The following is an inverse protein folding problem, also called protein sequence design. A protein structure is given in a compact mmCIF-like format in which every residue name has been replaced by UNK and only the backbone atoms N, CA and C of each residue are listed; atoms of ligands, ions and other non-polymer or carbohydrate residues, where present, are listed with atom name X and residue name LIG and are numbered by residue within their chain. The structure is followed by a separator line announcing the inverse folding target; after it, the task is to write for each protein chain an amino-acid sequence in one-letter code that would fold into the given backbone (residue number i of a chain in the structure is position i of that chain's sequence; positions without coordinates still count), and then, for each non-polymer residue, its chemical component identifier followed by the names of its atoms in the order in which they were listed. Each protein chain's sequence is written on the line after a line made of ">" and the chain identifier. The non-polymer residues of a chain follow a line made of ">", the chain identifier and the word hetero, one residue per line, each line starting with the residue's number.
data_IF_951267321781
#
_entry.id   IF_951267321781
#
_cell.length_a   1.000
_cell.length_b   1.000
_cell.length_c   1.000
_cell.angle_alpha   90.00
_cell.angle_beta   90.00
_cell.angle_gamma   90.00
#
_symmetry.space_group_name_H-M   'P 1'
#
loop_
_entity.id
_entity.type
_entity.pdbx_description
1 polymer ?
#
# COMPACT_ATOMS: atom_id res chain seq x y z
N UNK A 1 64.56 28.21 34.15
CA UNK A 1 64.76 26.85 34.39
C UNK A 1 63.83 26.66 34.46
N UNK A 2 62.80 25.90 33.29
CA UNK A 2 61.46 25.45 32.75
C UNK A 2 61.04 24.21 33.89
N UNK A 3 60.03 24.56 34.50
CA UNK A 3 59.51 23.78 35.27
C UNK A 3 58.38 22.34 34.32
N UNK A 4 59.08 21.56 34.71
CA UNK A 4 58.48 19.65 34.80
C UNK A 4 57.31 19.40 35.29
N UNK A 5 56.39 19.40 34.05
CA UNK A 5 54.77 19.41 34.56
C UNK A 5 54.89 17.38 34.23
N UNK A 6 54.30 16.31 35.07
CA UNK A 6 54.07 14.86 34.97
C UNK A 6 52.79 14.76 34.09
N UNK A 7 53.06 13.37 33.36
CA UNK A 7 52.38 12.83 32.74
C UNK A 7 50.67 12.34 33.14
N UNK A 8 49.55 12.52 32.30
CA UNK A 8 48.86 11.43 32.71
C UNK A 8 48.30 10.42 31.33
N UNK A 9 48.70 9.37 31.46
CA UNK A 9 48.02 8.64 30.37
C UNK A 9 46.38 8.81 30.33
N UNK A 10 45.83 8.50 29.33
CA UNK A 10 43.91 8.24 28.45
C UNK A 10 44.33 6.66 27.81
N UNK A 11 43.63 6.11 28.71
CA UNK A 11 43.59 5.10 28.03
C UNK A 11 41.84 4.73 27.24
N UNK A 12 41.59 4.41 26.62
CA UNK A 12 40.39 3.50 25.85
C UNK A 12 39.33 4.74 25.31
N UNK A 13 39.19 4.67 23.97
CA UNK A 13 37.49 3.73 23.90
C UNK A 13 37.60 3.67 22.39
N UNK A 14 37.77 2.78 21.51
CA UNK A 14 36.78 2.65 20.31
C UNK A 14 35.70 2.50 20.11
N UNK A 15 35.24 3.43 19.63
CA UNK A 15 34.32 3.80 19.18
C UNK A 15 33.57 3.27 17.20
N UNK A 16 33.68 2.00 16.98
CA UNK A 16 32.92 1.63 16.05
C UNK A 16 31.90 2.80 15.62
N UNK A 17 31.81 3.25 14.51
CA UNK A 17 30.94 4.05 14.02
C UNK A 17 29.92 3.13 13.22
N UNK A 18 29.36 2.65 14.08
CA UNK A 18 27.73 2.17 13.70
C UNK A 18 27.17 2.86 12.25
N UNK A 19 27.13 2.65 11.49
CA UNK A 19 26.34 3.40 10.35
C UNK A 19 24.65 3.18 11.05
N UNK A 20 24.36 4.08 11.71
CA UNK A 20 22.94 3.85 11.90
C UNK A 20 22.17 4.49 10.58
N UNK A 21 21.69 3.60 10.17
CA UNK A 21 20.79 3.42 8.94
C UNK A 21 19.41 3.69 9.82
N UNK A 22 19.22 4.39 9.93
CA UNK A 22 17.72 5.27 10.48
C UNK A 22 16.67 4.94 9.24
N UNK A 23 15.43 3.61 10.02
CA UNK A 23 14.60 3.16 8.94
C UNK A 23 13.59 3.98 8.85
N UNK A 24 14.18 3.99 7.47
CA UNK A 24 13.08 5.40 6.77
C UNK A 24 11.48 4.95 6.90
N UNK A 25 11.42 3.31 6.65
CA UNK A 25 10.54 2.63 6.67
C UNK A 25 9.69 2.87 7.83
N UNK A 26 9.92 2.82 8.79
CA UNK A 26 9.12 3.00 10.13
C UNK A 26 8.80 4.69 10.28
N UNK A 27 9.91 5.67 9.59
CA UNK A 27 9.09 6.41 9.46
C UNK A 27 7.74 7.09 8.84
N UNK A 28 8.37 6.13 7.34
CA UNK A 28 7.11 6.38 6.22
C UNK A 28 6.07 5.96 7.26
N UNK A 29 5.92 4.47 7.82
CA UNK A 29 4.72 3.74 7.71
C UNK A 29 4.09 4.95 9.56
N UNK A 30 4.73 5.59 10.34
CA UNK A 30 4.27 6.99 11.10
C UNK A 30 3.33 7.82 10.37
N UNK A 31 3.29 8.16 9.01
CA UNK A 31 2.83 8.96 8.33
C UNK A 31 1.73 8.42 6.96
N UNK A 32 1.73 7.24 6.79
CA UNK A 32 0.91 6.47 5.83
C UNK A 32 0.74 4.57 6.63
N UNK A 33 0.17 5.18 7.67
CA UNK A 33 -0.78 4.51 8.53
C UNK A 33 -0.87 2.91 7.97
N UNK A 34 -2.11 3.26 7.32
CA UNK A 34 -2.81 1.97 6.15
C UNK A 34 -1.84 1.08 5.16
N UNK A 35 -0.55 2.24 4.46
CA UNK A 35 -0.09 1.58 3.24
C UNK A 35 1.13 0.96 4.85
N UNK A 36 1.18 1.05 5.72
CA UNK A 36 2.72 0.86 6.80
C UNK A 36 1.80 -0.33 6.94
N UNK A 37 0.22 -0.96 7.61
CA UNK A 37 -0.02 -1.99 8.11
C UNK A 37 -0.34 -3.21 7.09
N UNK A 38 -0.59 -2.54 5.47
CA UNK A 38 -0.60 -3.39 4.64
C UNK A 38 0.64 -3.96 3.56
N UNK A 39 1.70 -3.04 4.15
CA UNK A 39 3.44 -3.98 3.59
C UNK A 39 3.53 -4.52 4.94
N UNK A 40 3.14 -4.41 6.08
CA UNK A 40 3.57 -5.47 7.08
C UNK A 40 2.81 -6.64 7.32
N UNK A 41 1.86 -6.93 6.20
CA UNK A 41 0.46 -7.89 6.05
C UNK A 41 -0.16 -7.88 7.47
N UNK A 42 -0.44 -6.52 8.67
CA UNK A 42 -1.22 -6.40 9.52
C UNK A 42 -2.73 -6.49 9.36
N UNK A 43 -3.30 -6.91 8.92
CA UNK A 43 -4.41 -7.46 8.22
C UNK A 43 -5.32 -6.79 9.93
N UNK A 44 -5.14 -7.06 10.66
CA UNK A 44 -6.09 -6.86 12.05
C UNK A 44 -5.71 -5.42 12.49
N UNK A 45 -4.64 -4.72 11.85
CA UNK A 45 -4.48 -3.11 11.77
C UNK A 45 -5.18 -2.20 11.06
N UNK A 46 -5.11 -3.03 9.76
CA UNK A 46 -5.78 -2.45 8.06
C UNK A 46 -7.08 -2.92 9.06
N UNK A 47 -8.04 -3.88 9.61
CA UNK A 47 -9.09 -3.44 9.48
C UNK A 47 -9.64 -2.42 10.72
N UNK A 48 -8.44 -1.90 11.98
CA UNK A 48 -8.78 -1.08 12.77
C UNK A 48 -8.96 0.38 12.16
N UNK A 49 -7.85 0.27 11.26
CA UNK A 49 -7.67 1.60 10.72
C UNK A 49 -8.84 1.77 9.78
N UNK A 50 -9.24 0.50 8.94
CA UNK A 50 -10.32 0.89 8.10
C UNK A 50 -11.82 0.91 8.58
N UNK A 51 -11.83 0.70 9.72
CA UNK A 51 -13.05 1.07 10.90
C UNK A 51 -13.06 2.71 11.39
N UNK A 52 -11.68 2.82 11.54
CA UNK A 52 -11.77 4.63 11.89
C UNK A 52 -11.65 5.59 10.52
N UNK A 53 -11.86 5.07 9.27
CA UNK A 53 -11.98 5.84 7.69
C UNK A 53 -10.25 6.07 7.65
N UNK A 54 -9.44 5.71 8.54
CA UNK A 54 -8.14 6.05 8.09
C UNK A 54 -7.30 5.63 7.09
N UNK A 55 -6.94 6.31 6.25
CA UNK A 55 -5.65 6.19 5.28
C UNK A 55 -6.49 5.00 4.35
N UNK A 56 -7.40 5.17 3.77
CA UNK A 56 -7.97 4.00 2.55
C UNK A 56 -7.44 4.31 1.67
N UNK A 57 -7.48 5.67 1.54
CA UNK A 57 -7.06 6.32 -0.20
C UNK A 57 -5.25 6.77 -0.23
N UNK A 58 -4.19 6.35 0.77
CA UNK A 58 -3.11 7.00 0.81
C UNK A 58 -2.31 6.38 -0.53
N UNK A 59 -1.56 6.99 -0.77
CA UNK A 59 -0.86 7.26 -1.93
C UNK A 59 0.47 6.93 -1.67
N UNK A 60 1.25 5.92 -2.15
CA UNK A 60 2.91 5.63 -2.14
C UNK A 60 3.37 6.81 -3.01
N UNK A 61 4.68 7.27 -2.32
CA UNK A 61 5.15 8.61 -3.22
C UNK A 61 6.27 8.32 -4.09
N UNK A 62 6.30 6.88 -4.62
CA UNK A 62 7.58 6.78 -5.11
C UNK A 62 6.02 6.09 -6.71
N UNK A 63 5.04 5.71 -6.84
CA UNK A 63 4.47 5.07 -7.61
C UNK A 63 2.85 5.57 -7.57
N UNK A 64 2.36 6.36 -6.79
CA UNK A 64 1.01 6.43 -6.18
C UNK A 64 0.30 5.50 -6.06
N UNK A 65 0.84 4.45 -5.91
CA UNK A 65 -0.12 2.99 -5.27
C UNK A 65 -1.26 3.38 -3.96
N UNK A 66 -1.93 2.93 -4.09
CA UNK A 66 -2.83 2.95 -2.33
C UNK A 66 -2.56 1.79 -1.68
N UNK A 67 -3.23 1.87 -1.28
CA UNK A 67 -3.35 0.11 0.08
C UNK A 67 -4.03 -0.66 -0.66
N UNK A 68 -4.86 -0.41 -1.04
CA UNK A 68 -5.79 -1.53 -2.25
C UNK A 68 -5.20 -1.80 -3.96
N UNK A 69 -4.25 -1.09 -4.56
CA UNK A 69 -3.56 -1.31 -5.07
C UNK A 69 -2.26 -2.33 -4.51
N UNK A 70 -1.56 -1.89 -3.63
CA UNK A 70 -0.22 -2.65 -2.98
C UNK A 70 -0.73 -3.77 -1.99
N UNK A 71 -2.00 -3.78 -1.76
CA UNK A 71 -2.62 -5.30 -1.11
C UNK A 71 -2.82 -6.28 -2.06
N UNK A 72 -3.04 -5.94 -3.33
CA UNK A 72 -3.65 -6.69 -4.72
C UNK A 72 -2.58 -7.07 -5.36
N UNK A 73 -0.85 -6.50 -5.13
CA UNK A 73 0.00 -6.65 -5.90
C UNK A 73 0.84 -7.97 -5.23
N UNK A 74 0.43 -8.21 -3.61
CA UNK A 74 0.64 -9.42 -2.66
C UNK A 74 0.01 -10.36 -2.56
N UNK A 75 -1.39 -10.26 -3.26
CA UNK A 75 -2.52 -11.45 -3.52
C UNK A 75 -2.56 -11.39 -1.77
N UNK A 76 -3.21 -9.95 -1.07
CA UNK A 76 -3.85 -10.11 0.06
C UNK A 76 -5.39 -9.34 0.16
N UNK A 77 -5.93 -10.99 -0.04
CA UNK A 77 -7.21 -10.60 -0.77
C UNK A 77 -8.11 -10.43 0.28
N UNK A 78 -8.07 -11.01 1.79
CA UNK A 78 -9.03 -10.72 2.89
C UNK A 78 -8.53 -9.17 3.22
N UNK A 79 -7.74 -8.50 3.11
CA UNK A 79 -6.92 -7.04 3.34
C UNK A 79 -7.77 -6.01 2.01
N UNK A 80 -7.97 -7.04 0.77
CA UNK A 80 -8.47 -5.96 -0.28
C UNK A 80 -10.16 -5.80 -0.11
N UNK A 81 -10.49 -7.03 0.62
CA UNK A 81 -12.07 -7.33 0.69
C UNK A 81 -12.69 -6.15 1.93
N UNK A 82 -11.58 -6.09 2.75
CA UNK A 82 -11.74 -5.04 4.26
C UNK A 82 -11.40 -3.56 3.35
N UNK A 83 -10.28 -3.39 2.88
CA UNK A 83 -10.83 -1.92 1.79
C UNK A 83 -11.74 -1.77 1.21
N UNK A 84 -12.27 -2.66 0.27
CA UNK A 84 -13.15 -2.58 -0.45
C UNK A 84 -14.99 -2.40 0.76
N UNK A 85 -15.10 -3.23 1.47
CA UNK A 85 -16.28 -2.99 2.63
C UNK A 85 -15.84 -1.94 3.29
N UNK A 86 -15.25 -1.21 3.00
CA UNK A 86 -14.75 0.13 4.14
C UNK A 86 -14.92 1.54 3.29
N UNK A 87 -15.05 1.48 2.03
CA UNK A 87 -15.34 2.44 1.22
C UNK A 87 -13.86 3.14 0.65
N UNK A 88 -12.77 2.62 0.34
CA UNK A 88 -11.48 2.53 -0.39
C UNK A 88 -12.11 2.61 -1.82
N UNK A 89 -11.46 3.32 -2.50
CA UNK A 89 -11.67 4.16 -3.86
C UNK A 89 -11.24 3.15 -4.81
N UNK A 90 -12.20 1.84 -5.05
CA UNK A 90 -12.29 1.27 -6.25
C UNK A 90 -12.00 1.39 -7.33
N UNK A 91 -11.89 2.85 -8.13
CA UNK A 91 -11.26 3.37 -9.50
C UNK A 91 -10.39 3.75 -9.65
N UNK A 92 -9.38 4.19 -8.30
CA UNK A 92 -7.79 4.12 -7.84
C UNK A 92 -6.97 3.75 -9.15
N UNK A 93 -6.40 4.29 -9.68
CA UNK A 93 -4.66 3.79 -10.49
C UNK A 93 -3.69 4.13 -9.91
N UNK A 94 -2.69 3.76 -9.70
CA UNK A 94 -1.22 4.25 -9.55
C UNK A 94 -0.96 4.97 -10.81
N UNK A 95 0.50 5.50 -10.83
CA UNK A 95 1.01 6.25 -11.85
C UNK A 95 1.20 5.81 -13.35
N UNK A 96 1.50 4.43 -13.44
CA UNK A 96 0.67 3.67 -14.42
C UNK A 96 -0.50 3.25 -15.20
N UNK A 97 -1.48 3.72 -14.44
CA UNK A 97 -2.55 3.51 -14.86
C UNK A 97 -2.98 1.61 -14.38
N UNK A 98 -2.49 1.40 -13.25
CA UNK A 98 -2.44 -0.14 -12.73
C UNK A 98 -3.84 0.19 -11.66
N UNK A 99 -4.94 -0.25 -11.68
CA UNK A 99 -6.30 -0.56 -10.91
C UNK A 99 -6.14 -1.46 -10.25
N UNK A 100 -6.91 -2.11 -8.77
CA UNK A 100 -6.98 -3.11 -8.77
C UNK A 100 -7.81 -4.17 -9.00
N UNK A 101 -9.08 -3.69 -10.26
CA UNK A 101 -9.79 -4.69 -10.60
C UNK A 101 -8.85 -5.06 -11.30
N UNK A 102 -7.77 -4.73 -12.23
CA UNK A 102 -7.02 -5.50 -13.37
C UNK A 102 -6.26 -6.69 -12.23
N UNK A 103 -5.26 -6.71 -11.20
CA UNK A 103 -5.01 -7.51 -10.42
C UNK A 103 -5.79 -8.47 -10.03
N UNK A 104 -7.21 -8.38 -9.83
CA UNK A 104 -7.91 -9.51 -9.63
C UNK A 104 -8.14 -10.43 -10.63
N UNK A 105 -8.19 -10.01 -11.65
CA UNK A 105 -8.15 -11.18 -12.86
C UNK A 105 -7.19 -11.30 -13.36
N UNK A 106 -5.96 -11.07 -12.86
CA UNK A 106 -4.92 -11.82 -13.20
C UNK A 106 -3.88 -12.18 -12.25
N UNK A 107 -4.57 -12.21 -11.28
CA UNK A 107 -3.52 -13.20 -9.83
C UNK A 107 -4.00 -14.37 -10.62
N UNK A 108 -2.54 -15.09 -9.51
CA UNK A 108 -2.15 -16.53 -10.03
C UNK A 108 -2.37 -17.32 -8.46
N UNK A 109 -3.49 -16.95 -7.17
CA UNK A 109 -3.37 -17.15 -6.55
C UNK A 109 -4.20 -18.82 -6.80
N UNK A 110 -3.96 -19.57 -5.12
CA UNK A 110 -4.46 -20.89 -5.43
C UNK A 110 -6.03 -21.38 -5.18
N UNK A 111 -6.85 -21.63 -6.63
CA UNK A 111 -8.08 -22.00 -6.78
C UNK A 111 -8.59 -22.80 -5.50
N UNK A 112 -9.95 -21.78 -5.28
CA UNK A 112 -10.47 -22.04 -3.90
C UNK A 112 -9.41 -22.35 -2.57
N UNK A 113 -8.89 -21.82 -2.54
CA UNK A 113 -8.06 -21.20 -1.28
C UNK A 113 -9.06 -19.90 -0.53
N UNK A 114 -8.85 -19.49 0.85
CA UNK A 114 -9.33 -18.32 1.13
C UNK A 114 -8.97 -17.11 0.61
N UNK A 115 -7.98 -16.85 -0.03
CA UNK A 115 -7.36 -15.69 -0.68
C UNK A 115 -8.41 -15.63 -2.11
N UNK A 116 -8.73 -16.69 -2.67
CA UNK A 116 -9.23 -16.82 -4.12
C UNK A 116 -10.84 -16.81 -3.20
N UNK A 117 -11.17 -17.49 -2.45
CA UNK A 117 -12.65 -16.73 -2.12
C UNK A 117 -12.67 -15.77 -1.84
N UNK A 118 -11.87 -14.70 -1.23
CA UNK A 118 -11.93 -13.93 -0.85
C UNK A 118 -11.55 -12.57 -2.07
N UNK A 119 -11.13 -12.99 -3.17
CA UNK A 119 -11.05 -12.30 -4.53
C UNK A 119 -12.30 -12.62 -5.21
N UNK A 120 -12.63 -13.64 -5.04
CA UNK A 120 -14.19 -13.86 -5.99
C UNK A 120 -15.21 -12.71 -5.40
N UNK A 121 -14.80 -12.70 -4.34
CA UNK A 121 -16.15 -11.97 -2.87
C UNK A 121 -15.78 -10.49 -3.76
N UNK A 122 -14.24 -9.83 -3.89
CA UNK A 122 -14.25 -8.53 -4.22
C UNK A 122 -15.14 -8.33 -5.52
N UNK A 123 -14.27 -9.33 -6.43
CA UNK A 123 -14.85 -9.22 -7.85
C UNK A 123 -16.41 -8.75 -8.33
N UNK A 124 -17.15 -10.07 -7.62
CA UNK A 124 -18.72 -9.42 -6.91
C UNK A 124 -19.33 -8.75 -6.48
N UNK A 125 -18.53 -7.77 -5.80
CA UNK A 125 -18.73 -6.18 -5.02
C UNK A 125 -18.45 -5.22 -6.42
N UNK A 126 -17.47 -5.47 -7.47
CA UNK A 126 -16.99 -4.86 -8.04
C UNK A 126 -18.13 -4.61 -9.29
N UNK A 127 -18.52 -5.69 -9.60
CA UNK A 127 -19.57 -6.10 -10.73
C UNK A 127 -20.82 -5.29 -9.95
N UNK A 128 -21.12 -5.67 -8.87
CA UNK A 128 -22.48 -4.81 -7.66
C UNK A 128 -22.30 -3.27 -7.99
N UNK A 129 -21.22 -2.65 -7.56
CA UNK A 129 -20.68 -0.80 -7.87
C UNK A 129 -20.27 -0.78 -9.18
N UNK A 130 -21.20 -2.04 -10.54
CA UNK A 130 -21.17 -1.48 -11.67
C UNK A 130 -19.34 -1.10 -12.62
N UNK A 131 -18.04 -1.37 -11.55
CA UNK A 131 -17.46 -1.45 -12.49
C UNK A 131 -17.04 -2.40 -13.71
N UNK A 132 -16.55 -1.91 -15.19
CA UNK A 132 -16.36 -2.46 -15.97
C UNK A 132 -15.13 -4.25 -16.04
N UNK A 133 -16.25 -5.05 -16.39
CA UNK A 133 -15.31 -6.03 -16.54
C UNK A 133 -15.55 -6.82 -18.21
N UNK A 134 -14.38 -7.04 -18.86
CA UNK A 134 -12.96 -7.15 -18.50
C UNK A 134 -12.49 -5.75 -17.83
N UNK A 135 -11.98 -5.52 -16.45
CA UNK A 135 -11.27 -4.37 -16.32
C UNK A 135 -10.39 -3.48 -17.92
N UNK A 136 -10.44 -2.16 -17.96
CA UNK A 136 -9.90 -1.77 -18.69
C UNK A 136 -8.57 -2.11 -18.75
N UNK A 137 -7.43 -1.89 -19.96
CA UNK A 137 -6.36 -1.88 -19.63
C UNK A 137 -5.49 -0.85 -19.09
N UNK A 138 -4.18 -0.47 -18.95
CA UNK A 138 -3.41 0.18 -18.27
C UNK A 138 -3.26 1.76 -19.10
N UNK A 139 -3.12 1.59 -20.38
CA UNK A 139 -2.85 2.22 -21.92
C UNK A 139 -4.51 2.99 -21.49
N UNK A 140 -5.73 2.51 -21.51
CA UNK A 140 -6.79 2.76 -21.68
C UNK A 140 -7.10 3.62 -20.50
N UNK A 141 -6.98 3.22 -19.23
CA UNK A 141 -7.22 3.78 -18.07
C UNK A 141 -6.52 5.61 -17.92
N UNK A 142 -5.20 5.53 -18.37
CA UNK A 142 -4.26 6.95 -18.54
C UNK A 142 -4.99 7.43 -19.70
N UNK A 143 -5.79 7.23 -20.93
CA UNK A 143 -6.27 7.83 -21.73
C UNK A 143 -7.37 8.12 -21.01
N UNK A 144 -8.27 7.37 -20.50
CA UNK A 144 -9.79 8.31 -20.13
C UNK A 144 -9.57 8.73 -18.86
N UNK A 145 -8.36 8.80 -18.12
CA UNK A 145 -8.18 9.95 -17.10
C UNK A 145 -7.87 11.24 -17.69
N UNK A 146 -6.60 11.28 -18.92
CA UNK A 146 -6.81 12.49 -19.71
C UNK A 146 -7.67 12.88 -20.53
N UNK A 147 -8.87 12.34 -20.71
CA UNK A 147 -10.15 12.67 -21.05
C UNK A 147 -11.53 12.74 -20.54
N UNK A 148 -10.79 13.07 -18.78
CA UNK A 148 -11.97 13.37 -17.78
C UNK A 148 -12.98 12.32 -17.77
N UNK A 149 -13.00 11.07 -18.03
CA UNK A 149 -13.52 9.69 -18.17
C UNK A 149 -13.24 9.17 -17.55
N UNK A 150 -12.48 9.34 -16.53
CA UNK A 150 -12.18 8.73 -15.57
C UNK A 150 -11.73 9.14 -14.01
N UNK A 151 -12.25 8.80 -12.87
CA UNK A 151 -13.32 7.67 -13.18
C UNK A 151 -14.92 7.78 -13.95
N UNK A 152 -15.80 7.00 -14.01
CA UNK A 152 -16.95 7.47 -15.04
C UNK A 152 -18.10 8.37 -13.77
N UNK A 153 -18.58 8.94 -14.05
CA UNK A 153 -19.30 10.23 -13.88
C UNK A 153 -20.50 9.38 -12.99
N UNK A 154 -20.79 9.43 -11.31
CA UNK A 154 -21.36 8.62 -10.73
C UNK A 154 -21.12 7.31 -10.13
N UNK A 155 -20.04 7.07 -10.49
CA UNK A 155 -19.01 6.04 -9.59
C UNK A 155 -18.91 5.88 -8.23
N UNK A 156 -19.32 4.70 -7.79
CA UNK A 156 -19.67 4.75 -6.63
C UNK A 156 -18.28 3.88 -6.04
N UNK A 157 -17.91 4.34 -5.03
CA UNK A 157 -16.52 3.98 -4.07
C UNK A 157 -16.69 2.54 -3.81
#
# INVERSE_FOLDING_TARGET
>A
MIRLFPITALVGFALLAACSNEDDSVNKAAIMPMLGAVMHSETEEVLRLANQGTGLDERYPANQATPMIMASGSDQWPVVEILVDHGANIWAHDQFGTTMPQMAVTSRILPGSDEDKARLRVIEKLKARGYPFPPPGRAEILALEKDGKWPPLGAAR
#
